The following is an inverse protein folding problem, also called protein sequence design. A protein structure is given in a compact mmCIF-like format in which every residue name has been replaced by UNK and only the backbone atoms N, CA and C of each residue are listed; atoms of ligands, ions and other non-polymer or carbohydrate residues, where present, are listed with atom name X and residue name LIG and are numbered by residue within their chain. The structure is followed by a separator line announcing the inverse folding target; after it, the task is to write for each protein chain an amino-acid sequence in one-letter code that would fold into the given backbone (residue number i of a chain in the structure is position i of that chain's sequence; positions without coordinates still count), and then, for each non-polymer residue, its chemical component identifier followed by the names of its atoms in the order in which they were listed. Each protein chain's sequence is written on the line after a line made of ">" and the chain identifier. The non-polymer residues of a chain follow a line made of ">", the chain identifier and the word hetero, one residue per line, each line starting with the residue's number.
data_IF_645927821598
#
_entry.id   IF_645927821598
#
_cell.length_a   1.000
_cell.length_b   1.000
_cell.length_c   1.000
_cell.angle_alpha   90.00
_cell.angle_beta   90.00
_cell.angle_gamma   90.00
#
_symmetry.space_group_name_H-M   'P 1'
#
loop_
_entity.id
_entity.type
_entity.pdbx_description
1 polymer ?
#
# COMPACT_ATOMS: atom_id res chain seq x y z
N UNK A 1 4.37 -21.20 13.03
CA UNK A 1 5.61 -20.22 11.76
C UNK A 1 4.79 -20.35 10.81
N UNK A 2 4.57 -19.14 9.87
CA UNK A 2 4.18 -19.35 9.17
C UNK A 2 5.23 -18.74 7.43
N UNK A 3 4.90 -19.88 6.68
CA UNK A 3 5.91 -19.92 5.59
C UNK A 3 5.48 -18.85 4.29
N UNK A 4 6.44 -17.80 3.98
CA UNK A 4 6.29 -16.86 2.73
C UNK A 4 5.65 -17.81 1.44
N UNK A 5 5.76 -16.49 0.63
CA UNK A 5 4.70 -16.72 -0.48
C UNK A 5 6.00 -17.00 -1.97
N UNK A 6 7.19 -17.30 -1.32
CA UNK A 6 7.93 -17.79 -2.44
C UNK A 6 7.83 -19.46 -3.00
N UNK A 7 7.03 -19.79 -2.73
CA UNK A 7 6.87 -21.24 -3.20
C UNK A 7 5.58 -21.42 -3.92
N UNK A 8 5.69 -22.32 -5.04
CA UNK A 8 4.57 -22.75 -5.77
C UNK A 8 2.97 -22.38 -5.02
N UNK A 9 3.11 -22.65 -3.47
CA UNK A 9 1.65 -22.71 -2.75
C UNK A 9 1.90 -22.30 -1.61
N UNK A 10 0.91 -21.20 -1.08
CA UNK A 10 0.89 -20.57 0.23
C UNK A 10 -0.18 -20.72 1.18
N UNK A 11 0.08 -20.98 1.93
CA UNK A 11 -0.88 -21.04 3.03
C UNK A 11 -1.37 -19.84 3.59
N UNK A 12 -2.73 -19.10 3.50
CA UNK A 12 -3.12 -18.46 3.83
C UNK A 12 -4.65 -18.55 4.94
N UNK A 13 -4.10 -18.22 6.37
CA UNK A 13 -5.03 -18.86 7.40
C UNK A 13 -6.40 -18.14 7.55
N UNK A 14 -7.28 -18.07 7.94
CA UNK A 14 -8.51 -17.08 7.55
C UNK A 14 -9.00 -16.34 6.58
N UNK A 15 -8.87 -17.33 5.30
CA UNK A 15 -8.63 -16.68 3.95
C UNK A 15 -9.67 -15.80 3.70
N UNK A 16 -10.84 -16.00 4.43
CA UNK A 16 -12.13 -15.10 4.20
C UNK A 16 -11.99 -14.07 4.40
N UNK A 17 -11.61 -13.50 5.77
CA UNK A 17 -11.36 -12.52 6.45
C UNK A 17 -9.69 -11.81 6.02
N UNK A 18 -9.30 -12.29 5.03
CA UNK A 18 -7.77 -11.68 4.64
C UNK A 18 -7.70 -11.84 3.43
N UNK A 19 -8.20 -12.49 2.98
CA UNK A 19 -8.30 -12.42 1.22
C UNK A 19 -8.98 -11.50 0.82
N UNK A 20 -8.66 -10.65 -0.10
CA UNK A 20 -9.67 -9.84 -0.91
C UNK A 20 -9.30 -10.24 -2.57
N UNK A 21 -10.38 -10.50 -3.34
CA UNK A 21 -10.84 -10.50 -4.27
C UNK A 21 -9.80 -9.35 -5.24
N UNK A 22 -8.90 -9.23 -6.11
CA UNK A 22 -8.64 -8.62 -7.07
C UNK A 22 -9.94 -8.37 -8.08
N UNK A 23 -10.28 -6.67 -7.59
CA UNK A 23 -11.13 -6.25 -9.17
C UNK A 23 -10.63 -6.71 -10.48
N UNK A 24 -12.03 -6.50 -11.29
CA UNK A 24 -11.78 -6.86 -12.40
C UNK A 24 -11.22 -5.89 -13.04
N UNK A 25 -10.33 -6.25 -14.31
CA UNK A 25 -9.46 -5.43 -15.18
C UNK A 25 -8.10 -4.40 -14.38
N UNK A 26 -8.22 -5.08 -12.88
CA UNK A 26 -6.72 -4.40 -12.60
C UNK A 26 -5.14 -5.28 -12.76
N UNK A 27 -4.38 -5.19 -13.41
CA UNK A 27 -3.34 -6.00 -13.40
C UNK A 27 -2.60 -6.49 -12.31
N UNK A 28 -2.82 -8.05 -12.12
CA UNK A 28 -1.79 -8.75 -11.40
C UNK A 28 -0.78 -8.05 -10.40
N UNK A 29 -0.01 -7.40 -11.49
CA UNK A 29 1.72 -6.99 -10.81
C UNK A 29 0.89 -5.28 -9.97
N UNK A 30 -0.12 -4.75 -10.77
CA UNK A 30 -0.85 -3.61 -9.76
C UNK A 30 -1.47 -3.88 -8.19
N UNK A 31 -2.15 -4.99 -8.40
CA UNK A 31 -2.85 -5.73 -7.40
C UNK A 31 -1.71 -5.87 -6.24
N UNK A 32 -0.46 -6.32 -6.62
CA UNK A 32 0.16 -7.12 -5.43
C UNK A 32 0.84 -5.96 -4.67
N UNK A 33 0.90 -4.70 -5.42
CA UNK A 33 1.52 -3.43 -4.66
C UNK A 33 0.80 -3.07 -3.36
N UNK A 34 -0.80 -3.60 -3.78
CA UNK A 34 -1.59 -3.31 -2.33
C UNK A 34 -1.37 -4.28 -1.09
N UNK A 35 -0.82 -5.76 -1.23
CA UNK A 35 -0.36 -6.06 0.15
C UNK A 35 0.57 -6.06 0.58
N UNK A 36 1.48 -4.90 0.54
CA UNK A 36 2.72 -4.24 1.34
C UNK A 36 2.90 -3.09 0.96
N UNK A 37 3.78 -2.86 -0.04
CA UNK A 37 4.27 -1.33 -0.30
C UNK A 37 3.29 -0.33 -0.27
N UNK A 38 1.57 -0.24 -0.91
CA UNK A 38 1.04 0.75 -1.13
C UNK A 38 0.30 0.69 0.24
N UNK A 39 -0.21 -0.29 0.66
CA UNK A 39 -0.86 -0.30 2.02
C UNK A 39 -0.06 0.28 3.07
N UNK A 40 1.15 0.29 3.07
CA UNK A 40 2.47 0.11 3.86
C UNK A 40 2.71 2.32 3.48
N UNK A 41 2.65 2.32 2.40
CA UNK A 41 2.95 3.92 2.36
C UNK A 41 1.79 4.84 2.57
N UNK A 42 0.13 4.10 2.46
CA UNK A 42 -0.77 5.00 2.86
C UNK A 42 -0.84 4.95 3.86
N UNK A 43 -0.77 3.88 4.73
CA UNK A 43 -0.48 3.89 6.29
C UNK A 43 0.30 5.17 6.88
N UNK A 44 1.10 5.26 6.33
CA UNK A 44 2.48 6.51 6.52
C UNK A 44 1.82 7.73 6.23
N UNK A 45 0.97 7.89 5.25
CA UNK A 45 0.78 9.18 4.83
C UNK A 45 -0.57 9.51 5.53
N UNK A 46 -1.41 8.81 5.75
CA UNK A 46 -2.84 9.01 6.74
C UNK A 46 -2.20 8.73 8.58
N UNK A 47 -0.88 8.46 8.36
CA UNK A 47 -0.55 8.51 10.26
C UNK A 47 0.38 9.66 10.25
N UNK A 48 0.51 10.13 9.39
CA UNK A 48 0.87 11.49 9.38
C UNK A 48 0.51 13.05 9.30
N UNK A 49 -1.04 12.61 9.19
CA UNK A 49 -1.88 13.12 8.84
C UNK A 49 -2.11 14.27 7.50
N UNK A 50 -1.59 13.44 6.22
CA UNK A 50 -2.09 14.03 5.09
C UNK A 50 -3.07 14.35 4.61
N UNK A 51 -3.52 15.04 3.93
CA UNK A 51 -5.02 15.86 3.91
C UNK A 51 -5.11 17.40 2.92
N UNK A 52 -6.19 17.64 2.41
CA UNK A 52 -6.41 19.45 2.07
C UNK A 52 -5.91 20.56 3.17
N UNK A 53 -4.75 21.18 2.17
CA UNK A 53 -3.64 22.00 2.98
C UNK A 53 -2.65 21.55 3.80
N UNK A 54 -2.37 20.20 3.46
CA UNK A 54 -1.12 19.68 4.44
C UNK A 54 0.01 19.87 3.61
N UNK A 55 1.37 20.02 3.92
CA UNK A 55 2.51 20.20 3.06
C UNK A 55 3.21 18.89 3.86
N UNK A 56 3.88 17.86 3.11
CA UNK A 56 4.07 16.88 3.51
C UNK A 56 5.29 16.45 2.73
N UNK A 57 6.28 16.13 3.98
CA UNK A 57 8.07 15.61 3.25
C UNK A 57 7.62 14.25 3.51
N UNK A 58 7.87 13.28 2.30
CA UNK A 58 8.35 11.88 2.55
C UNK A 58 10.06 11.74 2.47
N UNK A 59 10.93 11.40 3.39
CA UNK A 59 11.93 10.91 3.65
C UNK A 59 12.52 9.20 3.42
N UNK A 60 12.62 9.27 2.01
CA UNK A 60 12.69 7.83 1.77
C UNK A 60 12.06 7.44 0.22
N UNK A 61 12.55 7.61 -0.68
CA UNK A 61 12.31 7.62 -2.37
C UNK A 61 12.44 5.59 -2.70
N UNK A 62 12.43 4.81 -1.81
CA UNK A 62 12.15 3.79 -2.29
C UNK A 62 10.53 2.86 -2.28
N UNK A 63 9.92 1.66 -2.48
CA UNK A 63 9.14 1.67 -3.05
C UNK A 63 7.72 2.16 -2.16
N UNK A 64 7.82 1.39 -1.21
CA UNK A 64 6.67 2.19 -0.07
C UNK A 64 6.63 3.86 0.18
N UNK A 65 8.07 4.68 -0.08
CA UNK A 65 7.96 6.11 -0.20
C UNK A 65 7.76 6.53 -1.06
N UNK A 66 7.73 6.21 -2.68
CA UNK A 66 7.13 6.52 -3.64
C UNK A 66 5.24 6.62 -3.60
N UNK A 67 5.00 4.89 -2.87
CA UNK A 67 3.73 4.88 -2.30
C UNK A 67 2.74 6.09 -1.14
N UNK A 68 3.92 6.20 -0.49
CA UNK A 68 3.66 7.24 0.46
C UNK A 68 3.23 8.55 0.07
N UNK A 69 4.02 9.16 -1.42
CA UNK A 69 4.06 10.30 -2.13
C UNK A 69 2.80 10.10 -2.88
N UNK A 70 2.21 9.03 -3.41
CA UNK A 70 1.26 8.78 -4.15
C UNK A 70 -0.29 9.08 -3.51
N UNK A 71 0.26 8.25 -1.88
CA UNK A 71 -1.02 8.06 -1.18
C UNK A 71 -1.36 9.71 -0.48
N UNK A 72 -0.43 10.55 0.10
CA UNK A 72 -0.42 11.69 0.52
C UNK A 72 -1.18 12.65 -0.48
N UNK A 73 -0.57 12.34 -1.86
CA UNK A 73 -1.73 13.33 -2.99
C UNK A 73 -2.92 12.78 -3.20
N UNK A 74 -3.51 11.93 -3.17
CA UNK A 74 -4.74 11.21 -3.20
C UNK A 74 -5.11 11.67 -1.95
N UNK A 75 -5.00 11.63 -0.69
CA UNK A 75 -5.16 12.36 0.47
C UNK A 75 -6.05 13.82 0.36
N UNK A 76 -5.26 14.83 -0.87
CA UNK A 76 -5.72 16.06 -0.94
C UNK A 76 -4.37 16.74 -0.75
N UNK A 77 -3.47 16.48 0.03
CA UNK A 77 -1.86 17.18 0.65
C UNK A 77 -1.76 18.14 -0.94
N UNK A 78 -1.38 19.60 -0.55
CA UNK A 78 -1.07 20.63 -1.41
C UNK A 78 0.28 20.73 -1.80
N UNK A 79 1.04 20.08 -1.36
CA UNK A 79 2.58 19.56 -1.56
C UNK A 79 3.22 18.83 -0.97
N UNK A 80 3.87 17.70 -1.56
CA UNK A 80 4.67 16.35 -1.12
C UNK A 80 6.09 16.80 -1.95
#
# INVERSE_FOLDING_TARGET
>A
RLHGAQADLVRVPLADATLVRVPEGVPAETALLAGDVLATGWFGATSAGAGPGAVVAVVGCGPVGLMAVIAARELGAEVV
#
